data_IF_315242880140
#
_entry.id   IF_315242880140
#
_cell.length_a   1.000
_cell.length_b   1.000
_cell.length_c   1.000
_cell.angle_alpha   90.00
_cell.angle_beta   90.00
_cell.angle_gamma   90.00
#
_symmetry.space_group_name_H-M   'P 1'
#
loop_
_entity.id
_entity.type
_entity.pdbx_description
1 polymer ?
#
# COMPACT_ATOMS: atom_id res chain seq x y z
N UNK A 1 50.75 6.16 15.45
CA UNK A 1 50.10 4.54 15.21
C UNK A 1 48.64 4.54 15.10
N UNK A 2 47.73 5.40 15.75
CA UNK A 2 46.55 5.82 15.94
C UNK A 2 45.57 5.93 14.50
N UNK A 3 45.85 7.11 13.68
CA UNK A 3 45.30 7.95 12.87
C UNK A 3 44.71 6.38 11.69
N UNK A 4 45.77 4.93 11.41
CA UNK A 4 45.22 4.29 10.42
C UNK A 4 44.11 3.33 11.11
N UNK A 5 44.02 3.44 12.36
CA UNK A 5 43.17 2.23 12.94
C UNK A 5 41.79 3.45 12.89
N UNK A 6 41.70 4.16 13.20
CA UNK A 6 40.50 5.74 13.11
C UNK A 6 40.12 5.49 11.81
N UNK A 7 40.77 5.48 10.52
CA UNK A 7 39.95 5.25 9.14
C UNK A 7 39.74 3.94 9.15
N UNK A 8 39.87 2.94 9.46
CA UNK A 8 39.20 1.35 9.42
C UNK A 8 38.23 1.44 10.55
N UNK A 9 38.01 2.02 11.20
CA UNK A 9 37.16 2.11 12.13
C UNK A 9 35.42 2.63 11.43
N UNK A 10 36.32 4.35 10.94
CA UNK A 10 35.29 4.41 9.93
C UNK A 10 34.86 3.73 8.85
N UNK A 11 35.99 2.98 7.80
CA UNK A 11 35.27 2.22 6.70
C UNK A 11 34.42 1.43 7.19
N UNK A 12 34.89 0.57 8.20
CA UNK A 12 33.81 -0.11 8.96
C UNK A 12 32.16 0.12 8.94
N UNK A 13 31.99 1.34 9.60
CA UNK A 13 30.81 2.03 10.07
C UNK A 13 30.26 2.41 8.68
N UNK A 14 30.40 2.49 7.36
CA UNK A 14 29.75 2.79 6.42
C UNK A 14 29.12 1.77 5.55
N UNK A 15 29.12 0.45 5.94
CA UNK A 15 28.75 -0.86 5.07
C UNK A 15 27.46 -1.06 6.07
N UNK A 16 26.80 -0.23 7.01
CA UNK A 16 25.30 -0.86 8.22
C UNK A 16 24.60 -0.09 7.97
N UNK A 17 24.42 0.95 7.06
CA UNK A 17 23.61 1.62 6.61
C UNK A 17 23.24 1.70 4.92
N UNK A 18 23.18 0.50 4.47
CA UNK A 18 21.62 0.00 3.46
C UNK A 18 20.80 -0.71 4.74
N UNK A 19 20.29 0.29 5.26
CA UNK A 19 18.90 0.28 5.65
C UNK A 19 17.82 -0.08 4.60
N UNK A 20 18.05 -1.71 5.21
CA UNK A 20 16.92 -2.76 4.07
C UNK A 20 16.09 -2.27 2.73
N UNK A 21 16.44 -1.65 2.12
CA UNK A 21 16.16 -0.59 0.87
C UNK A 21 14.30 -0.64 1.28
N UNK A 22 14.21 0.35 1.73
CA UNK A 22 12.59 0.50 2.08
C UNK A 22 11.95 -0.28 1.09
N UNK A 23 11.41 -1.37 1.68
CA UNK A 23 10.57 -2.10 1.34
C UNK A 23 9.10 -1.34 0.85
N UNK A 24 9.43 -0.95 -0.34
CA UNK A 24 8.25 -0.24 -0.54
C UNK A 24 7.05 -1.28 -0.28
N UNK A 25 6.01 -0.68 0.83
CA UNK A 25 5.13 -1.75 1.38
C UNK A 25 4.07 -2.02 0.15
N UNK A 26 4.59 -2.48 -0.78
CA UNK A 26 3.71 -2.78 -2.08
C UNK A 26 2.31 -3.81 -1.21
N UNK A 27 0.89 -3.36 -1.34
CA UNK A 27 -0.26 -4.03 -0.73
C UNK A 27 0.37 -5.52 -1.41
N UNK A 28 0.62 -6.16 -2.44
CA UNK A 28 1.78 -6.94 -2.62
C UNK A 28 2.81 -8.21 -1.60
N UNK A 29 3.55 -7.22 -1.31
CA UNK A 29 4.96 -8.03 -0.35
C UNK A 29 3.94 -7.49 1.16
N UNK A 30 3.08 -6.60 1.38
CA UNK A 30 2.39 -6.43 3.14
C UNK A 30 1.30 -7.81 3.02
N UNK A 31 0.91 -8.51 1.96
CA UNK A 31 0.14 -9.50 1.79
C UNK A 31 0.73 -10.97 1.94
N UNK A 32 1.87 -10.92 1.34
CA UNK A 32 2.87 -12.22 1.40
C UNK A 32 3.05 -12.47 2.55
N UNK A 33 3.73 -11.24 3.13
CA UNK A 33 4.35 -11.26 4.65
C UNK A 33 3.37 -11.52 5.59
N UNK A 34 1.99 -10.94 5.56
CA UNK A 34 1.23 -11.62 6.19
C UNK A 34 0.71 -12.99 5.98
N UNK A 35 0.58 -13.52 5.05
CA UNK A 35 0.30 -15.00 4.36
C UNK A 35 1.48 -15.80 4.99
N UNK A 36 2.88 -15.61 4.63
CA UNK A 36 3.68 -16.31 5.84
C UNK A 36 3.25 -16.25 7.18
N UNK A 37 2.97 -15.36 7.86
CA UNK A 37 2.93 -15.01 9.24
C UNK A 37 1.68 -16.13 9.31
N UNK A 38 0.60 -16.38 8.59
CA UNK A 38 -1.02 -16.65 9.26
C UNK A 38 -0.89 -18.00 8.54
N UNK A 39 -0.37 -18.33 8.13
CA UNK A 39 -0.26 -19.91 7.26
C UNK A 39 0.58 -20.42 7.28
N UNK A 40 0.78 -21.02 7.96
CA UNK A 40 2.10 -21.97 7.90
C UNK A 40 2.04 -22.90 7.10
N UNK A 41 1.76 -23.62 6.21
CA UNK A 41 2.22 -24.13 5.37
C UNK A 41 3.13 -23.58 3.65
N UNK A 42 3.68 -24.55 3.19
CA UNK A 42 4.48 -24.42 2.04
C UNK A 42 3.73 -24.80 0.75
N UNK A 43 2.85 -24.42 0.51
CA UNK A 43 1.65 -24.12 -0.64
C UNK A 43 1.58 -23.32 -1.27
N UNK A 44 1.73 -23.39 -2.52
CA UNK A 44 1.49 -22.11 -3.89
C UNK A 44 0.75 -21.26 -2.95
N UNK A 45 1.18 -20.21 -2.88
CA UNK A 45 0.03 -18.75 -2.78
C UNK A 45 -0.99 -18.87 -3.84
N UNK A 46 -2.19 -18.42 -3.05
CA UNK A 46 -3.33 -18.32 -4.28
C UNK A 46 -2.83 -16.87 -4.98
N UNK A 47 -2.53 -17.18 -6.69
CA UNK A 47 -2.44 -16.00 -7.41
C UNK A 47 -3.44 -15.34 -7.54
N UNK A 48 -4.71 -15.64 -7.54
CA UNK A 48 -5.60 -14.51 -7.12
C UNK A 48 -5.78 -13.47 -6.01
N UNK A 49 -5.27 -13.82 -5.16
CA UNK A 49 -5.53 -12.71 -3.61
C UNK A 49 -4.28 -12.04 -4.11
N UNK A 50 -3.11 -12.45 -4.75
CA UNK A 50 -1.82 -11.28 -5.00
C UNK A 50 -2.67 -10.68 -6.40
N UNK A 51 -3.46 -10.80 -6.96
CA UNK A 51 -4.03 -9.98 -8.13
C UNK A 51 -4.79 -9.15 -7.92
N UNK A 52 -5.58 -9.56 -6.30
CA UNK A 52 -6.59 -8.72 -6.42
C UNK A 52 -5.73 -7.28 -5.06
N UNK A 53 -4.68 -7.51 -4.87
CA UNK A 53 -3.77 -6.19 -4.95
C UNK A 53 -3.66 -5.15 -5.45
N UNK A 54 -4.02 -4.65 -5.54
CA UNK A 54 -4.13 -2.85 -6.33
C UNK A 54 -3.14 -2.26 -7.43
N UNK A 55 -3.35 -2.78 -8.55
CA UNK A 55 -2.38 -2.12 -9.42
C UNK A 55 -1.98 -0.65 -9.82
N UNK A 56 -1.93 0.06 -8.64
CA UNK A 56 -1.67 1.01 -8.69
C UNK A 56 -0.22 1.89 -8.98
N UNK A 57 -0.14 2.23 -9.84
CA UNK A 57 0.94 3.17 -9.66
C UNK A 57 1.82 3.62 -8.58
N UNK A 58 3.60 3.92 -8.36
CA UNK A 58 3.85 3.85 -7.70
C UNK A 58 3.41 6.14 -7.51
N UNK A 59 3.02 6.37 -8.47
CA UNK A 59 2.59 8.17 -8.48
C UNK A 59 1.30 8.13 -8.21
N UNK A 60 0.32 7.24 -8.83
CA UNK A 60 -1.06 7.50 -8.29
C UNK A 60 -1.32 6.97 -6.77
N UNK A 61 0.15 5.90 -6.31
CA UNK A 61 -0.14 5.84 -4.84
C UNK A 61 0.25 6.81 -3.98
N UNK A 62 1.26 7.67 -4.30
CA UNK A 62 1.53 8.77 -3.47
C UNK A 62 0.56 9.72 -3.89
N UNK A 63 -0.34 10.03 -5.14
CA UNK A 63 -1.01 10.90 -5.05
C UNK A 63 -2.08 10.39 -4.43
N UNK A 64 -2.74 9.54 -4.39
CA UNK A 64 -4.24 9.17 -3.73
C UNK A 64 -4.09 8.59 -2.16
N UNK A 65 -2.82 8.48 -1.67
CA UNK A 65 -2.18 8.86 -0.34
C UNK A 65 -1.94 10.18 0.17
N UNK A 66 -2.04 11.45 -0.48
CA UNK A 66 -2.07 13.08 -0.29
C UNK A 66 -3.22 13.14 -0.20
N UNK A 67 -3.77 13.31 -1.04
CA UNK A 67 -5.39 13.21 -0.77
C UNK A 67 -6.20 12.86 0.63
N UNK A 68 -6.04 11.17 0.86
CA UNK A 68 -6.49 10.45 1.97
C UNK A 68 -5.98 11.40 3.28
N UNK A 69 -5.00 11.68 3.21
CA UNK A 69 -4.20 12.45 4.69
C UNK A 69 -5.02 14.10 4.21
N UNK A 70 -5.22 13.88 3.17
CA UNK A 70 -6.07 15.68 3.56
C UNK A 70 -7.46 15.75 3.44
N UNK A 71 -8.44 14.24 3.75
CA UNK A 71 -9.32 14.06 3.80
C UNK A 71 -10.03 14.40 2.47
N UNK A 72 -9.54 14.38 1.56
CA UNK A 72 -9.93 15.00 -0.06
C UNK A 72 -10.12 13.58 -0.97
N UNK A 73 -9.68 12.51 -0.80
CA UNK A 73 -10.11 11.04 -1.29
C UNK A 73 -10.95 11.21 -1.69
N UNK A 74 -12.35 11.62 -1.09
CA UNK A 74 -13.88 11.49 -1.78
C UNK A 74 -14.05 11.60 -2.80
N UNK A 75 -13.61 13.16 -3.24
CA UNK A 75 -13.79 13.53 -4.46
C UNK A 75 -13.15 13.40 -5.70
N UNK A 76 -12.37 12.15 -5.34
CA UNK A 76 -11.65 11.71 -6.57
C UNK A 76 -11.51 9.97 -6.82
N UNK A 77 -12.99 9.64 -5.68
CA UNK A 77 -13.00 8.01 -5.41
C UNK A 77 -13.36 7.43 -6.84
N UNK A 78 -14.01 8.00 -7.99
CA UNK A 78 -14.74 7.12 -9.28
C UNK A 78 -12.41 6.77 -9.96
N UNK A 79 -11.76 8.13 -10.12
CA UNK A 79 -10.52 8.24 -10.52
C UNK A 79 -9.60 7.58 -9.91
N UNK A 80 -9.42 7.14 -8.33
CA UNK A 80 -9.15 6.11 -7.24
C UNK A 80 -9.31 4.67 -7.99
N UNK A 81 -10.60 4.47 -8.00
CA UNK A 81 -11.01 3.24 -8.23
C UNK A 81 -10.92 2.67 -9.45
N UNK A 82 -10.26 3.84 -10.63
CA UNK A 82 -10.13 3.12 -12.12
C UNK A 82 -8.69 3.12 -12.19
N UNK A 83 -8.18 3.90 -11.58
CA UNK A 83 -6.42 3.56 -11.01
C UNK A 83 -6.38 2.19 -10.27
N UNK A 84 -6.93 1.84 -9.65
CA UNK A 84 -7.14 0.88 -8.50
C UNK A 84 -7.61 -0.64 -9.44
N UNK A 85 -8.01 -0.53 -10.09
CA UNK A 85 -8.75 -1.47 -11.42
C UNK A 85 -9.97 -1.75 -9.71
N UNK A 86 -10.25 -0.94 -9.19
CA UNK A 86 -11.31 -1.79 -8.37
C UNK A 86 -12.78 -1.72 -8.25
N UNK A 87 -13.65 -2.56 -8.28
CA UNK A 87 -15.00 -2.41 -8.77
C UNK A 87 -15.29 -1.19 -7.56
N UNK A 88 -16.41 -0.24 -8.32
CA UNK A 88 -16.40 1.17 -7.23
C UNK A 88 -17.89 1.21 -7.72
N UNK A 89 -19.01 1.35 -6.57
CA UNK A 89 -20.24 1.96 -6.74
C UNK A 89 -20.19 2.68 -7.44
N UNK A 90 -20.78 3.24 -8.35
CA UNK A 90 -20.95 4.75 -8.70
C UNK A 90 -22.32 5.44 -7.57
N UNK A 91 -21.85 6.83 -7.52
CA UNK A 91 -22.76 7.18 -6.17
C UNK A 91 -24.13 7.15 -5.85
N UNK A 92 -24.87 6.28 -6.23
CA UNK A 92 -25.70 5.71 -6.07
C UNK A 92 -26.11 5.61 -4.47
N UNK A 93 -25.42 5.93 -3.31
CA UNK A 93 -25.66 6.19 -1.85
C UNK A 93 -26.91 6.71 -2.43
N UNK A 94 -28.51 6.11 -2.59
CA UNK A 94 -29.93 6.91 -1.83
C UNK A 94 -29.42 7.63 -0.23
N UNK A 95 -29.33 9.12 -0.52
CA UNK A 95 -29.11 9.55 0.81
C UNK A 95 -29.99 8.59 2.18
N UNK A 96 -29.88 8.64 3.16
CA UNK A 96 -30.69 7.77 4.21
C UNK A 96 -32.20 8.92 4.39
N UNK A 97 -31.96 9.90 3.70
CA UNK A 97 -33.50 10.80 3.64
C UNK A 97 -34.28 10.00 2.14
N UNK A 98 -33.57 9.59 0.91
CA UNK A 98 -34.25 9.38 0.37
C UNK A 98 -35.23 7.69 0.24
N UNK A 99 -34.17 6.86 0.83
CA UNK A 99 -34.68 5.45 1.69
C UNK A 99 -36.00 5.48 2.41
N UNK A 100 -36.20 6.69 2.84
CA UNK A 100 -37.26 6.97 4.11
C UNK A 100 -38.32 7.23 3.24
N UNK A 101 -38.00 8.21 1.91
CA UNK A 101 -39.45 8.66 0.98
C UNK A 101 -39.96 7.51 0.40
N UNK A 102 -39.95 6.58 -0.02
CA UNK A 102 -40.12 5.32 -0.93
C UNK A 102 -40.87 4.45 0.08
N UNK A 103 -40.56 4.58 1.15
CA UNK A 103 -41.48 3.50 1.61
C UNK A 103 -42.84 4.32 2.45
N UNK A 104 -43.74 5.27 1.84
CA UNK A 104 -45.12 6.02 2.28
C UNK A 104 -45.81 5.82 1.07
#
# INVERSE_FOLDING_TARGET
>A
MTPLLLLLFFSSLTVAFASAGENLSTPKSNLIGYWNKVVQNNNAKPTFLLSKTSPLSTVDTARFSKLAAQNALSSHFPEFCASANLFCYPDSTPSWTDVVAETR
#
